data_IF_410617898274
#
_entry.id   IF_410617898274
#
_cell.length_a   1.000
_cell.length_b   1.000
_cell.length_c   1.000
_cell.angle_alpha   90.00
_cell.angle_beta   90.00
_cell.angle_gamma   90.00
#
_symmetry.space_group_name_H-M   'P 1'
#
loop_
_entity.id
_entity.type
_entity.pdbx_description
1 polymer ?
#
# COMPACT_ATOMS: atom_id res chain seq x y z
N UNK A 1 -1.15 9.26 -5.23
CA UNK A 1 -1.01 8.47 -6.12
C UNK A 1 0.05 7.11 -6.08
N UNK A 2 1.09 7.45 -6.51
CA UNK A 2 2.21 6.70 -5.41
C UNK A 2 2.15 6.28 -4.10
N UNK A 3 1.55 7.63 -3.33
CA UNK A 3 1.49 8.21 -1.97
C UNK A 3 0.77 6.56 -1.65
N UNK A 4 -0.72 6.46 -2.49
CA UNK A 4 -1.68 6.02 -1.74
C UNK A 4 -1.33 3.91 -1.68
N UNK A 5 -0.59 3.76 -2.93
CA UNK A 5 -0.52 2.41 -2.75
C UNK A 5 0.82 2.16 -1.78
N UNK A 6 1.59 3.06 -1.87
CA UNK A 6 2.88 2.96 -0.90
C UNK A 6 2.24 3.42 0.78
N UNK A 7 0.97 4.09 1.17
CA UNK A 7 0.29 3.94 2.57
C UNK A 7 -0.20 2.68 2.53
N UNK A 8 -1.32 2.26 1.53
CA UNK A 8 -1.88 0.70 1.43
C UNK A 8 -0.81 -0.51 1.85
N UNK A 9 0.50 -0.40 1.12
CA UNK A 9 1.48 -1.07 1.17
C UNK A 9 2.13 -1.35 2.88
N UNK A 10 2.25 0.02 3.36
CA UNK A 10 2.77 0.17 4.87
C UNK A 10 1.82 0.10 5.92
N UNK A 11 0.89 0.44 5.54
CA UNK A 11 -0.26 0.14 6.32
C UNK A 11 -0.20 -1.77 6.47
N UNK A 12 -0.32 -2.47 5.18
CA UNK A 12 -0.16 -4.03 5.31
C UNK A 12 0.86 -4.66 5.77
N UNK A 13 2.10 -4.02 6.22
CA UNK A 13 3.24 -4.25 6.69
C UNK A 13 3.18 -4.23 8.00
N UNK A 14 2.94 -3.29 8.45
CA UNK A 14 2.28 -2.71 9.94
C UNK A 14 1.42 -3.43 10.55
N UNK A 15 0.71 -3.56 9.94
CA UNK A 15 -1.03 -4.58 9.99
C UNK A 15 -0.18 -6.69 10.28
N UNK A 16 0.62 -6.40 9.19
CA UNK A 16 1.31 -8.06 9.11
C UNK A 16 2.17 -8.46 10.67
N UNK A 17 2.86 -7.10 11.04
CA UNK A 17 3.98 -7.00 12.12
C UNK A 17 3.21 -7.04 13.36
N UNK A 18 2.21 -6.60 13.44
CA UNK A 18 0.88 -6.34 14.75
C UNK A 18 0.42 -7.71 14.89
N UNK A 19 -0.34 -8.34 13.54
CA UNK A 19 -0.94 -9.57 13.94
C UNK A 19 0.34 -10.79 14.05
N UNK A 20 1.39 -10.77 13.68
CA UNK A 20 2.33 -11.73 14.28
C UNK A 20 2.63 -11.92 15.61
N UNK A 21 2.44 -10.55 16.27
CA UNK A 21 2.87 -10.32 17.47
C UNK A 21 1.58 -10.68 18.46
N UNK A 22 0.97 -10.95 17.78
CA UNK A 22 -0.72 -11.77 18.58
C UNK A 22 -0.48 -13.24 18.30
N UNK A 23 0.53 -13.56 17.61
CA UNK A 23 0.69 -15.27 17.52
C UNK A 23 -0.41 -15.60 15.84
N UNK A 24 -1.03 -14.87 15.11
CA UNK A 24 -1.96 -14.42 14.22
C UNK A 24 -0.89 -15.13 12.52
N UNK A 25 -0.02 -16.10 12.73
CA UNK A 25 0.76 -16.00 11.67
C UNK A 25 0.05 -16.14 10.32
N UNK A 26 -0.66 -17.16 10.45
CA UNK A 26 -1.77 -17.12 9.11
C UNK A 26 -1.93 -15.87 8.42
N UNK A 27 -3.13 -15.27 9.44
CA UNK A 27 -3.26 -13.56 8.82
C UNK A 27 -2.13 -12.75 8.61
N UNK A 28 -0.87 -13.12 9.10
CA UNK A 28 0.30 -12.30 8.78
C UNK A 28 1.12 -12.81 7.58
N UNK A 29 0.66 -13.75 7.51
CA UNK A 29 0.91 -14.16 6.10
C UNK A 29 -0.08 -13.75 4.75
N UNK A 30 -0.81 -13.94 5.07
CA UNK A 30 -1.70 -12.75 3.76
C UNK A 30 -1.69 -11.41 3.92
N UNK A 31 -1.41 -10.53 5.15
CA UNK A 31 -1.28 -9.02 5.01
C UNK A 31 0.12 -9.00 4.33
N UNK A 32 1.36 -9.75 4.33
CA UNK A 32 2.15 -9.41 3.59
C UNK A 32 1.88 -10.27 1.92
N UNK A 33 1.19 -10.70 1.55
CA UNK A 33 1.11 -10.74 0.41
C UNK A 33 0.10 -9.31 -0.17
N UNK A 34 -0.61 -9.30 0.46
CA UNK A 34 -1.76 -7.66 0.39
C UNK A 34 -0.49 -6.56 0.31
N UNK A 35 0.39 -6.64 0.96
CA UNK A 35 1.88 -5.34 0.88
C UNK A 35 2.20 -5.53 -0.54
N UNK A 36 2.67 -7.27 -0.95
CA UNK A 36 3.59 -6.96 -2.59
C UNK A 36 2.76 -6.60 -3.46
N UNK A 37 1.44 -6.82 -3.35
CA UNK A 37 0.46 -6.62 -4.27
C UNK A 37 0.21 -4.72 -4.42
N UNK A 38 0.34 -4.12 -3.53
CA UNK A 38 0.31 -2.44 -3.20
C UNK A 38 1.76 -1.91 -3.56
N UNK A 39 2.46 -2.45 -3.47
CA UNK A 39 4.41 -2.04 -3.63
C UNK A 39 4.43 -2.79 -5.35
N UNK A 40 4.26 -3.62 -5.39
CA UNK A 40 4.06 -3.36 -7.23
C UNK A 40 3.01 -2.47 -7.75
N UNK A 41 1.85 -1.98 -7.27
CA UNK A 41 1.45 -0.93 -7.63
C UNK A 41 2.21 0.38 -7.40
N UNK A 42 2.64 0.34 -6.49
CA UNK A 42 3.12 1.86 -6.23
C UNK A 42 4.82 1.93 -7.28
N UNK A 43 5.23 0.62 -7.37
CA UNK A 43 6.29 0.88 -8.47
C UNK A 43 5.97 1.19 -10.04
N UNK A 44 4.74 0.66 -10.11
CA UNK A 44 4.04 0.64 -11.24
C UNK A 44 3.91 1.96 -11.87
N UNK A 45 3.19 2.59 -10.73
CA UNK A 45 2.87 4.21 -10.87
C UNK A 45 4.27 5.33 -10.68
N UNK A 46 4.91 5.04 -9.23
CA UNK A 46 6.26 5.46 -9.33
C UNK A 46 7.09 5.81 -10.91
N UNK A 47 7.35 4.31 -12.10
CA UNK A 47 7.74 4.31 -12.93
C UNK A 47 6.86 5.05 -14.05
N UNK A 48 5.49 4.97 -14.21
CA UNK A 48 5.14 5.91 -14.97
C UNK A 48 5.04 7.60 -14.98
N UNK A 49 5.60 7.54 -13.60
CA UNK A 49 5.54 9.21 -12.82
C UNK A 49 7.10 9.46 -12.92
N UNK A 50 7.66 8.55 -14.20
CA UNK A 50 9.20 8.92 -14.21
C UNK A 50 10.31 8.72 -12.58
N UNK A 51 9.52 7.98 -11.60
CA UNK A 51 10.22 8.38 -10.40
C UNK A 51 11.33 6.76 -10.28
N UNK A 52 12.52 6.87 -10.21
CA UNK A 52 13.61 6.03 -9.96
C UNK A 52 13.19 4.97 -9.09
N UNK A 53 13.42 3.94 -8.78
CA UNK A 53 13.06 2.49 -8.32
C UNK A 53 13.55 3.46 -7.04
N UNK A 54 14.60 3.75 -6.18
CA UNK A 54 15.72 4.04 -4.99
C UNK A 54 13.80 5.53 -4.00
N UNK A 55 13.52 6.14 -5.59
CA UNK A 55 12.62 7.52 -5.04
C UNK A 55 11.25 6.73 -4.69
N UNK A 56 11.09 5.82 -5.21
CA UNK A 56 9.76 4.84 -4.44
C UNK A 56 9.90 3.91 -3.68
N UNK A 57 11.17 3.72 -3.15
CA UNK A 57 11.34 3.09 -2.18
C UNK A 57 11.60 3.79 -0.84
N UNK A 58 12.31 5.22 -1.15
CA UNK A 58 12.62 6.04 0.01
C UNK A 58 11.49 6.59 0.56
N UNK A 59 10.26 6.77 -0.50
CA UNK A 59 8.95 7.16 -0.41
C UNK A 59 8.17 6.22 0.38
N UNK A 60 8.38 4.48 0.31
CA UNK A 60 7.65 3.82 1.27
C UNK A 60 8.29 3.60 2.22
N UNK A 61 9.44 4.20 2.72
CA UNK A 61 10.39 4.28 3.89
C UNK A 61 9.61 5.48 4.60
N UNK A 62 9.40 6.44 4.08
CA UNK A 62 8.94 8.00 4.36
C UNK A 62 7.64 7.38 5.16
N UNK A 63 7.08 7.24 4.57
CA UNK A 63 5.24 6.77 4.75
C UNK A 63 5.19 5.74 5.74
N UNK A 64 5.64 4.57 6.45
CA UNK A 64 6.17 3.65 6.95
C UNK A 64 6.61 4.69 8.38
N UNK A 65 7.91 4.94 8.56
CA UNK A 65 7.65 5.79 9.60
C UNK A 65 7.01 6.49 9.90
N UNK A 66 6.09 7.25 9.04
CA UNK A 66 4.82 8.26 9.57
C UNK A 66 3.97 7.30 10.33
N UNK A 67 3.49 6.68 9.48
CA UNK A 67 2.43 5.40 9.91
C UNK A 67 2.71 4.96 11.19
N UNK A 68 3.88 4.65 11.33
CA UNK A 68 4.09 3.70 12.87
C UNK A 68 4.34 4.90 13.92
N UNK A 69 5.03 6.08 13.56
CA UNK A 69 4.88 7.46 14.60
C UNK A 69 3.02 7.59 14.74
N UNK A 70 2.57 7.65 13.65
CA UNK A 70 1.25 7.83 14.29
C UNK A 70 0.59 7.26 14.73
N UNK A 71 0.95 5.44 15.29
CA UNK A 71 0.29 4.87 16.15
C UNK A 71 1.35 4.83 17.90
N UNK A 72 2.49 5.93 17.24
CA UNK A 72 3.40 5.74 19.22
C UNK A 72 4.55 4.21 18.48
N UNK A 73 4.49 3.88 17.41
CA UNK A 73 5.23 2.65 17.31
C UNK A 73 4.70 1.26 18.06
N UNK A 74 3.16 1.76 18.77
CA UNK A 74 2.88 0.57 18.83
C UNK A 74 1.17 -0.15 18.65
N UNK A 75 1.34 -1.28 18.56
CA UNK A 75 0.48 -2.54 18.03
C UNK A 75 -1.22 -2.38 18.81
N UNK A 76 -0.34 -1.83 20.36
CA UNK A 76 -2.12 -1.51 20.61
C UNK A 76 -2.86 -0.32 20.38
N UNK A 77 -2.20 0.78 19.76
CA UNK A 77 -2.84 1.42 18.78
C UNK A 77 -3.35 1.22 17.34
N UNK A 78 -3.24 -0.08 16.71
CA UNK A 78 -2.93 -0.10 15.32
C UNK A 78 -4.51 0.27 15.03
N UNK A 79 -5.61 0.22 15.84
CA UNK A 79 -6.85 0.56 15.42
C UNK A 79 -7.43 2.21 14.92
N UNK A 80 -6.18 3.28 14.97
CA UNK A 80 -5.92 4.17 14.42
C UNK A 80 -5.94 4.40 13.16
N UNK A 81 -4.56 3.27 12.55
CA UNK A 81 -4.26 2.67 11.13
C UNK A 81 -5.58 2.27 10.96
N UNK A 82 -6.50 1.44 11.14
CA UNK A 82 -7.12 0.95 10.88
C UNK A 82 -8.47 1.39 10.39
N UNK A 83 -8.84 2.33 11.49
CA UNK A 83 -10.24 3.52 10.64
C UNK A 83 -9.32 4.06 9.69
N UNK A 84 -8.52 4.83 9.49
CA UNK A 84 -7.76 5.70 8.69
C UNK A 84 -7.27 5.13 7.21
N UNK A 85 -6.92 3.61 7.59
CA UNK A 85 -6.26 3.18 6.06
C UNK A 85 -7.70 1.65 5.99
N UNK A 86 -7.93 1.30 6.51
CA UNK A 86 -7.83 -0.21 6.49
C UNK A 86 -9.01 -0.29 5.47
N UNK A 87 -10.40 0.20 5.37
CA UNK A 87 -11.60 0.19 4.01
C UNK A 87 -10.48 0.96 2.68
N UNK A 88 -10.31 2.06 3.17
CA UNK A 88 -9.69 2.56 1.47
C UNK A 88 -8.78 1.32 1.06
N UNK A 89 -7.75 1.01 1.89
CA UNK A 89 -6.59 0.01 0.97
C UNK A 89 -7.56 -1.46 0.73
N UNK A 90 -8.50 -1.28 1.54
CA UNK A 90 -8.86 -2.91 0.71
C UNK A 90 -9.49 -2.67 -0.77
N UNK A 91 -10.30 -1.53 -0.57
CA UNK A 91 -11.33 -0.88 -1.57
C UNK A 91 -9.93 -0.68 -2.77
N UNK A 92 -9.47 0.26 -2.76
CA UNK A 92 -8.47 -0.22 -3.63
C UNK A 92 -7.56 -1.22 -4.06
N UNK A 93 -7.22 -2.47 -3.26
CA UNK A 93 -7.17 -3.59 -4.00
C UNK A 93 -7.95 -4.37 -4.57
N UNK A 94 -9.27 -4.06 -4.32
CA UNK A 94 -10.45 -4.56 -4.95
C UNK A 94 -10.39 -4.34 -6.42
N UNK A 95 -10.23 -3.03 -6.02
CA UNK A 95 -10.75 -2.46 -7.63
C UNK A 95 -9.82 -0.86 -8.17
N UNK A 96 -7.90 -1.65 -8.50
CA UNK A 96 -6.92 -0.97 -9.11
C UNK A 96 -7.43 -0.16 -10.02
N UNK A 97 -7.80 -0.81 -10.44
CA UNK A 97 -8.43 -0.13 -12.38
C UNK A 97 -9.79 0.85 -12.41
N UNK A 98 -10.21 0.84 -11.14
CA UNK A 98 -11.55 1.96 -11.18
C UNK A 98 -11.10 3.13 -10.63
N UNK A 99 -9.95 3.26 -9.50
CA UNK A 99 -9.09 3.99 -9.31
C UNK A 99 -8.22 4.62 -10.37
N UNK A 100 -7.37 3.06 -11.19
CA UNK A 100 -7.07 4.13 -13.01
C UNK A 100 -7.71 4.78 -13.54
N UNK A 101 -8.85 4.23 -13.20
CA UNK A 101 -10.06 5.09 -14.83
C UNK A 101 -9.79 6.60 -13.93
N UNK A 102 -10.64 6.80 -12.76
CA UNK A 102 -9.92 7.90 -11.86
C UNK A 102 -8.98 8.85 -12.03
N UNK A 103 -8.11 7.94 -12.81
CA UNK A 103 -6.56 8.50 -12.84
C UNK A 103 -6.71 8.92 -13.91
N UNK A 104 -7.07 9.04 -14.86
CA UNK A 104 -6.97 8.50 -16.42
C UNK A 104 -8.05 9.96 -17.23
N UNK A 105 -8.87 9.80 -16.24
CA UNK A 105 -9.90 11.28 -16.65
C UNK A 105 -9.27 12.47 -16.27
N UNK A 106 -8.60 12.41 -15.04
CA UNK A 106 -7.66 13.53 -15.04
C UNK A 106 -6.36 14.03 -15.62
N UNK A 107 -6.02 13.36 -16.40
CA UNK A 107 -4.97 13.03 -17.77
C UNK A 107 -3.69 12.87 -17.61
N UNK A 108 -3.43 11.62 -17.39
CA UNK A 108 -2.24 10.68 -17.26
C UNK A 108 -2.65 9.40 -17.98
N UNK A 109 -2.38 9.38 -19.80
CA UNK A 109 -2.65 8.64 -20.23
C UNK A 109 -1.45 7.54 -20.55
N UNK A 110 -1.87 6.13 -20.46
CA UNK A 110 -1.09 5.03 -20.97
C UNK A 110 0.66 4.38 -20.73
N UNK A 111 0.09 3.87 -20.04
CA UNK A 111 0.37 1.83 -19.99
C UNK A 111 0.43 0.80 -18.80
N UNK A 112 -0.42 0.05 -18.82
CA UNK A 112 -0.58 -0.87 -18.18
C UNK A 112 0.02 -2.34 -18.99
N UNK A 113 1.51 -2.57 -18.70
CA UNK A 113 1.79 -3.81 -19.25
C UNK A 113 1.05 -5.13 -18.69
N UNK A 114 0.51 -5.91 -19.16
CA UNK A 114 -0.54 -7.09 -19.71
C UNK A 114 -0.55 -7.93 -17.85
N UNK A 115 -1.98 -7.67 -17.64
CA UNK A 115 -2.44 -8.81 -16.73
C UNK A 115 -1.68 -8.89 -15.34
N UNK A 116 -2.97 -8.70 -14.56
CA UNK A 116 -2.92 -9.33 -12.74
C UNK A 116 -2.31 -10.72 -13.15
N UNK A 117 -0.98 -11.25 -12.13
CA UNK A 117 -0.81 -12.74 -12.37
C UNK A 117 -2.08 -12.76 -11.49
N UNK A 118 -2.72 -14.42 -11.71
CA UNK A 118 -3.93 -14.55 -11.04
C UNK A 118 -3.39 -14.75 -9.59
#
# INVERSE_FOLDING_TARGET
>A
MSSDAAQCAAFFEISATCAANTDAMATAADLLEHRKVMEKIAFLMGKASGMSVEGVQARFATVSDAELESISRSCVNFSVLLHRYGRACRDFEAHPEQRMTDLRSHGLGTAWPNGLPD
#
